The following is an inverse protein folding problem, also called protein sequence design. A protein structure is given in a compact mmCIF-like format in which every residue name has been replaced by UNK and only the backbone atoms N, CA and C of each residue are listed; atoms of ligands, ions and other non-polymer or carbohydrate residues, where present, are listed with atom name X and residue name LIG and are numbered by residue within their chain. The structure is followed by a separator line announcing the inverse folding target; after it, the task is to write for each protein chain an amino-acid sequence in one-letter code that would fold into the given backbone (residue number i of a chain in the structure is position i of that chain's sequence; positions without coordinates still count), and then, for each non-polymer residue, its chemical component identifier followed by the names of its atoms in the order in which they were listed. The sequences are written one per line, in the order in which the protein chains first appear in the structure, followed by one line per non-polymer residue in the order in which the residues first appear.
data_IF_149995062863
#
_entry.id   IF_149995062863
#
_cell.length_a   1.000
_cell.length_b   1.000
_cell.length_c   1.000
_cell.angle_alpha   90.00
_cell.angle_beta   90.00
_cell.angle_gamma   90.00
#
_symmetry.space_group_name_H-M   'P 1'
#
loop_
_entity.id
_entity.type
_entity.pdbx_description
1 polymer ?
#
# COMPACT_ATOMS: atom_id res chain seq x y z
N UNK A 1 13.90 22.99 -1.85
CA UNK A 1 12.52 22.23 -1.35
C UNK A 1 12.49 22.14 -0.13
N UNK A 2 11.94 22.27 0.83
CA UNK A 2 11.58 22.15 2.27
C UNK A 2 11.10 20.76 2.02
N UNK A 3 11.70 19.19 3.19
CA UNK A 3 11.05 18.47 3.26
C UNK A 3 9.86 18.50 4.24
N UNK A 4 8.90 18.03 3.56
CA UNK A 4 7.39 17.97 4.37
C UNK A 4 7.85 16.88 4.95
N UNK A 5 7.94 16.97 6.83
CA UNK A 5 8.96 15.85 7.56
C UNK A 5 6.83 15.39 7.27
N UNK A 6 6.35 14.05 6.98
CA UNK A 6 5.83 13.48 7.19
C UNK A 6 5.12 12.55 9.11
N UNK A 7 4.26 13.07 9.34
CA UNK A 7 4.09 11.79 10.55
C UNK A 7 4.18 10.33 10.45
N UNK A 8 4.62 9.75 11.20
CA UNK A 8 4.54 8.21 11.60
C UNK A 8 2.95 7.76 11.35
N UNK A 9 1.86 8.77 11.90
CA UNK A 9 0.79 8.51 11.48
C UNK A 9 0.16 8.02 10.21
N UNK A 10 0.71 9.09 9.79
CA UNK A 10 0.55 9.61 7.68
C UNK A 10 1.01 8.86 7.14
N UNK A 11 2.23 8.28 7.23
CA UNK A 11 3.26 6.98 6.83
C UNK A 11 2.63 5.63 6.77
N UNK A 12 2.07 5.41 7.76
CA UNK A 12 1.27 4.26 8.45
C UNK A 12 -0.06 4.22 7.72
N UNK A 13 -0.89 5.33 8.03
CA UNK A 13 -2.07 5.19 7.24
C UNK A 13 -2.34 5.69 5.42
N UNK A 14 -0.91 6.15 5.03
CA UNK A 14 -0.67 5.56 3.46
C UNK A 14 -1.20 4.11 3.09
N UNK A 15 -0.47 3.11 4.34
CA UNK A 15 -0.85 1.75 3.53
C UNK A 15 -1.41 0.89 4.42
N UNK A 16 -1.90 1.70 5.58
CA UNK A 16 -3.22 1.00 6.42
C UNK A 16 -4.43 1.48 6.56
N UNK A 17 -5.60 1.16 6.61
CA UNK A 17 -6.70 1.31 6.76
C UNK A 17 -7.20 1.66 8.71
N UNK A 18 -6.87 2.17 9.02
CA UNK A 18 -7.30 2.43 10.79
C UNK A 18 -8.71 2.29 10.98
N UNK A 19 -9.05 1.84 12.06
CA UNK A 19 -10.19 1.79 12.62
C UNK A 19 -10.48 1.37 13.82
N UNK A 20 -10.84 2.02 15.08
CA UNK A 20 -11.33 2.00 16.24
C UNK A 20 -9.83 1.09 16.65
N UNK A 21 -8.76 1.76 17.00
CA UNK A 21 -7.43 1.62 16.92
C UNK A 21 -6.49 0.07 16.09
N UNK A 22 -7.61 -1.08 15.64
CA UNK A 22 -7.18 -1.72 14.49
C UNK A 22 -7.34 -0.69 13.43
N UNK A 23 -5.66 -1.65 12.62
CA UNK A 23 -5.08 -1.54 11.22
C UNK A 23 -5.30 -2.70 10.19
N UNK A 24 -5.47 -1.95 8.91
CA UNK A 24 -5.91 -3.35 8.06
C UNK A 24 -5.24 -2.57 7.09
N UNK A 25 -3.84 -3.59 6.25
CA UNK A 25 -3.25 -3.56 5.28
C UNK A 25 -4.16 -3.16 4.31
N UNK A 26 -4.11 -2.43 3.35
CA UNK A 26 -4.87 -1.35 2.48
C UNK A 26 -4.81 -2.25 1.15
N UNK A 27 -5.35 -2.89 0.40
CA UNK A 27 -4.91 -3.10 -0.99
C UNK A 27 -4.08 -2.15 -2.25
N UNK A 28 -5.35 -1.28 -2.37
CA UNK A 28 -4.55 0.01 -2.74
C UNK A 28 -3.92 0.93 -1.86
N UNK A 29 -3.25 1.94 -1.98
CA UNK A 29 -2.49 2.55 -1.05
C UNK A 29 -2.58 3.98 -1.09
N UNK A 30 -2.94 5.03 -0.09
CA UNK A 30 -3.79 6.24 -0.16
C UNK A 30 -2.66 7.17 -0.21
N UNK A 31 -2.30 7.35 -1.80
CA UNK A 31 -1.24 8.32 -2.17
C UNK A 31 -1.70 10.14 -2.00
N UNK A 32 -3.21 10.38 -1.17
CA UNK A 32 -3.48 11.39 -1.21
C UNK A 32 -2.53 12.28 0.06
N UNK A 33 -2.12 11.66 1.11
CA UNK A 33 -1.62 11.57 2.02
C UNK A 33 -0.36 12.31 1.88
N UNK A 34 0.11 11.74 0.73
CA UNK A 34 1.66 12.36 0.05
C UNK A 34 1.00 13.25 -0.89
N UNK A 35 0.11 14.00 -1.02
CA UNK A 35 -0.33 14.76 -2.05
C UNK A 35 -0.47 14.58 -3.70
N UNK A 36 -0.80 12.62 -3.64
CA UNK A 36 -1.11 12.28 -5.02
C UNK A 36 -2.76 11.68 -4.73
N UNK A 37 -3.03 10.96 -5.70
CA UNK A 37 -3.86 10.17 -6.01
C UNK A 37 -4.50 9.53 -4.73
N UNK A 38 -5.62 9.98 -4.26
CA UNK A 38 -6.53 9.34 -3.42
C UNK A 38 -7.05 7.49 -3.55
N UNK A 39 -6.71 6.82 -2.99
CA UNK A 39 -7.29 5.17 -3.43
C UNK A 39 -9.05 4.86 -3.68
N UNK A 40 -9.39 6.48 -2.92
CA UNK A 40 -11.22 6.16 -3.30
C UNK A 40 -11.37 6.40 -4.57
N UNK A 41 -10.49 7.62 -5.13
CA UNK A 41 -10.84 7.83 -6.28
C UNK A 41 -10.64 6.62 -7.77
N UNK A 42 -9.24 5.74 -7.08
CA UNK A 42 -8.97 4.91 -8.04
C UNK A 42 -10.06 3.62 -8.08
N UNK A 43 -10.47 3.07 -6.61
CA UNK A 43 -11.99 2.25 -6.29
C UNK A 43 -13.30 2.73 -7.17
N UNK A 44 -13.13 4.36 -7.23
CA UNK A 44 -14.61 4.64 -8.00
C UNK A 44 -14.81 4.28 -9.32
N UNK A 45 -13.25 4.70 -9.81
CA UNK A 45 -13.12 4.66 -11.38
C UNK A 45 -13.01 2.90 -11.65
N UNK A 46 -12.78 2.20 -10.97
CA UNK A 46 -12.89 0.86 -11.06
C UNK A 46 -14.35 -0.11 -10.66
N UNK A 47 -15.02 0.88 -10.13
CA UNK A 47 -16.61 0.77 -10.00
C UNK A 47 -17.38 1.36 -11.35
N UNK A 48 -17.33 2.37 -11.44
CA UNK A 48 -18.24 2.96 -12.98
C UNK A 48 -17.39 2.77 -14.26
N UNK A 49 -16.02 2.47 -14.33
CA UNK A 49 -16.08 2.21 -15.72
C UNK A 49 -16.04 0.96 -16.22
N UNK A 50 -16.96 -0.47 -16.08
CA UNK A 50 -17.54 -1.44 -16.77
C UNK A 50 -18.59 -0.82 -16.96
N UNK A 51 -19.51 0.01 -16.14
CA UNK A 51 -20.80 0.58 -16.54
C UNK A 51 -20.76 1.62 -17.49
N UNK A 52 -19.98 3.02 -17.46
CA UNK A 52 -19.59 3.69 -18.14
C UNK A 52 -19.29 2.61 -19.50
N UNK A 53 -18.47 1.96 -19.95
CA UNK A 53 -18.72 1.35 -21.07
C UNK A 53 -19.56 0.53 -21.55
N UNK A 54 -20.35 -0.34 -20.87
CA UNK A 54 -21.62 -0.92 -21.06
C UNK A 54 -22.65 0.07 -21.40
N UNK A 55 -22.54 1.37 -21.11
CA UNK A 55 -23.72 2.15 -21.76
C UNK A 55 -22.88 2.58 -23.00
N UNK A 56 -21.76 2.98 -23.10
CA UNK A 56 -21.41 3.48 -24.46
C UNK A 56 -21.04 2.26 -25.97
N UNK A 57 -21.27 1.37 -25.35
CA UNK A 57 -21.47 -0.05 -26.37
C UNK A 57 -22.59 -0.37 -26.48
N UNK A 58 -23.63 -0.47 -25.76
CA UNK A 58 -25.05 -1.07 -25.50
C UNK A 58 -26.07 0.10 -25.97
N UNK A 59 -25.84 0.92 -27.45
CA UNK A 59 -26.80 1.95 -27.20
C UNK A 59 -27.19 1.50 -29.15
N UNK A 60 -28.23 2.27 -29.41
CA UNK A 60 -28.76 2.06 -31.07
C UNK A 60 -27.70 2.44 -32.19
N UNK A 61 -26.59 3.19 -31.68
CA UNK A 61 -25.82 3.51 -32.91
C UNK A 61 -24.83 2.46 -32.82
N UNK A 62 -24.08 2.07 -31.71
CA UNK A 62 -23.57 0.91 -31.88
C UNK A 62 -23.85 -0.50 -32.89
N UNK A 63 -25.43 -0.86 -32.22
CA UNK A 63 -25.83 -1.77 -32.73
C UNK A 63 -26.19 -2.12 -34.14
N UNK A 64 -26.57 -0.85 -34.56
CA UNK A 64 -26.68 -0.54 -35.98
C UNK A 64 -25.58 -0.56 -36.87
N UNK A 65 -24.06 -0.23 -35.99
CA UNK A 65 -22.61 -0.57 -37.11
C UNK A 65 -22.44 -1.73 -36.49
N UNK A 66 -22.61 -2.34 -35.36
CA UNK A 66 -22.09 -3.72 -34.81
C UNK A 66 -22.68 -5.27 -35.33
N UNK A 67 -24.20 -4.70 -34.64
CA UNK A 67 -25.02 -6.15 -34.67
C UNK A 67 -24.32 -6.18 -32.81
N UNK A 68 -25.87 -6.99 -32.45
CA UNK A 68 -25.49 -7.33 -30.98
C UNK A 68 -24.55 -8.16 -30.14
N UNK A 69 -24.31 -9.23 -31.32
CA UNK A 69 -23.41 -10.17 -31.06
C UNK A 69 -22.02 -9.71 -30.83
N UNK A 70 -21.45 -9.01 -32.03
CA UNK A 70 -20.14 -8.01 -32.23
C UNK A 70 -20.01 -7.01 -30.74
N UNK A 71 -20.89 -6.50 -30.45
CA UNK A 71 -21.25 -5.50 -29.23
C UNK A 71 -20.43 -6.54 -27.94
N UNK A 72 -21.63 -7.55 -27.95
CA UNK A 72 -21.02 -8.02 -26.63
C UNK A 72 -19.46 -8.57 -26.75
N UNK A 73 -18.85 -9.39 -27.61
CA UNK A 73 -17.48 -9.54 -28.10
C UNK A 73 -16.66 -8.36 -27.61
N UNK A 74 -17.00 -7.33 -28.31
CA UNK A 74 -16.08 -6.44 -28.24
C UNK A 74 -16.28 -5.47 -27.07
N UNK A 75 -17.33 -5.64 -25.69
CA UNK A 75 -17.13 -5.15 -24.65
C UNK A 75 -16.70 -6.16 -23.30
N UNK A 76 -17.09 -7.58 -24.00
CA UNK A 76 -15.58 -8.53 -23.15
C UNK A 76 -14.06 -8.14 -22.94
N UNK A 77 -13.61 -7.98 -24.61
CA UNK A 77 -12.13 -6.93 -24.81
C UNK A 77 -12.29 -5.85 -24.12
N UNK A 78 -12.81 -4.92 -24.06
CA UNK A 78 -12.59 -3.90 -23.55
C UNK A 78 -12.98 -3.80 -21.95
N UNK A 79 -13.63 -4.90 -21.23
CA UNK A 79 -13.48 -5.29 -19.75
C UNK A 79 -12.29 -5.75 -19.26
N UNK A 80 -11.40 -6.81 -20.57
CA UNK A 80 -9.82 -7.55 -19.90
C UNK A 80 -8.85 -5.95 -19.68
N UNK A 81 -9.18 -5.32 -21.39
CA UNK A 81 -8.33 -4.19 -21.17
C UNK A 81 -8.38 -3.13 -20.08
N UNK A 82 -9.54 -2.72 -19.43
CA UNK A 82 -9.73 -2.25 -18.13
C UNK A 82 -9.10 -2.67 -17.14
N UNK A 83 -9.60 -3.97 -16.86
CA UNK A 83 -9.11 -4.61 -15.80
C UNK A 83 -7.34 -4.57 -15.73
N UNK A 84 -7.15 -4.55 -17.24
CA UNK A 84 -5.44 -3.98 -17.24
C UNK A 84 -4.95 -3.18 -16.54
N UNK A 85 -5.82 -1.84 -17.34
CA UNK A 85 -5.12 -0.33 -16.73
C UNK A 85 -5.45 -0.42 -15.28
N UNK A 86 -6.28 -1.07 -14.96
CA UNK A 86 -6.90 -0.88 -13.59
C UNK A 86 -5.65 -1.65 -12.42
N UNK A 87 -5.04 -2.84 -12.58
CA UNK A 87 -4.05 -3.28 -12.21
C UNK A 87 -2.56 -2.64 -12.07
N UNK A 88 -2.56 -1.60 -13.13
CA UNK A 88 -1.28 -0.77 -14.12
C UNK A 88 -1.75 -0.03 -12.63
N UNK A 89 -2.52 1.22 -12.61
CA UNK A 89 -2.71 2.22 -11.98
C UNK A 89 -2.04 2.29 -10.35
N UNK A 90 -2.92 1.18 -10.13
CA UNK A 90 -3.13 -0.01 -8.52
C UNK A 90 -1.43 0.18 -8.49
N UNK A 91 -0.51 -0.70 -9.07
CA UNK A 91 0.98 -0.61 -8.83
C UNK A 91 1.55 0.03 -9.19
N UNK A 92 1.34 0.91 -9.61
CA UNK A 92 2.29 2.43 -9.75
C UNK A 92 1.84 3.32 -8.90
N UNK A 93 0.53 3.16 -8.31
CA UNK A 93 0.43 4.27 -6.98
C UNK A 93 0.96 3.38 -5.99
N UNK A 94 0.75 2.12 -5.98
CA UNK A 94 1.68 1.66 -4.76
C UNK A 94 2.65 1.85 -4.88
N UNK A 95 3.54 1.63 -5.99
CA UNK A 95 4.34 1.48 -5.73
C UNK A 95 5.59 3.19 -5.55
N UNK A 96 4.60 3.78 -5.80
CA UNK A 96 5.21 5.84 -5.70
C UNK A 96 4.72 6.01 -4.26
N UNK A 97 3.71 5.31 -3.66
CA UNK A 97 3.54 5.37 -1.86
C UNK A 97 4.17 4.66 -0.82
N UNK A 98 5.19 3.40 -1.47
CA UNK A 98 5.61 2.61 -0.39
C UNK A 98 7.49 3.43 -0.66
N UNK A 99 7.30 4.10 -1.95
CA UNK A 99 9.23 4.17 -2.54
C UNK A 99 8.78 6.09 -1.50
N UNK A 100 7.77 6.99 -1.30
CA UNK A 100 8.20 8.14 -0.41
C UNK A 100 8.03 7.32 0.89
N UNK A 101 6.62 6.54 1.43
CA UNK A 101 6.74 6.10 3.15
C UNK A 101 8.09 5.47 3.06
N UNK A 102 9.00 5.07 2.18
CA UNK A 102 9.94 4.66 3.06
C UNK A 102 11.15 5.58 3.35
N UNK A 103 11.17 6.16 2.31
CA UNK A 103 11.70 7.49 2.85
C UNK A 103 11.85 8.37 4.01
N UNK A 104 10.52 8.26 4.06
CA UNK A 104 10.37 9.41 4.99
C UNK A 104 10.27 8.54 6.83
N UNK A 105 9.87 7.13 6.30
CA UNK A 105 10.13 5.65 7.45
C UNK A 105 11.76 5.97 7.97
N UNK A 106 12.52 5.66 6.96
CA UNK A 106 13.90 6.07 7.09
C UNK A 106 14.09 7.29 8.08
N UNK A 107 13.53 8.44 8.80
CA UNK A 107 14.26 9.73 9.74
C UNK A 107 13.95 9.42 10.76
N UNK A 108 12.57 8.59 11.06
CA UNK A 108 12.30 7.53 12.30
C UNK A 108 12.72 6.50 12.84
N UNK A 109 13.12 5.79 11.44
CA UNK A 109 13.43 4.49 12.10
C UNK A 109 14.64 3.74 11.44
N UNK A 110 15.81 4.57 11.36
CA UNK A 110 17.00 4.20 10.26
C UNK A 110 17.39 2.37 10.20
N UNK A 111 17.62 2.45 9.58
CA UNK A 111 18.16 0.97 8.76
C UNK A 111 16.64 0.03 9.27
N UNK A 112 15.14 0.33 9.32
CA UNK A 112 14.44 -0.61 9.32
C UNK A 112 13.94 -0.37 7.96
N UNK A 113 13.78 -1.67 7.40
CA UNK A 113 12.92 -2.14 6.28
C UNK A 113 11.12 -1.69 6.02
N UNK A 114 10.72 -0.09 5.85
CA UNK A 114 9.55 -0.27 5.76
C UNK A 114 8.79 -1.43 5.31
N UNK A 115 9.51 -2.03 4.04
CA UNK A 115 8.53 -3.09 3.56
C UNK A 115 8.22 -4.63 4.14
N UNK A 116 9.28 -4.88 5.08
CA UNK A 116 8.72 -5.93 6.05
C UNK A 116 7.77 -6.17 6.98
N UNK A 117 7.34 -4.39 7.60
CA UNK A 117 6.57 -4.42 8.60
C UNK A 117 4.76 -4.34 7.02
N UNK A 118 5.04 -4.29 6.05
CA UNK A 118 4.48 -4.78 4.70
C UNK A 118 4.41 -5.71 4.29
N UNK A 119 4.87 -6.56 4.67
CA UNK A 119 5.18 -8.09 4.40
C UNK A 119 3.95 -8.90 4.99
N UNK A 120 3.82 -10.26 3.93
CA UNK A 120 3.06 -10.93 4.66
C UNK A 120 3.56 -12.25 4.84
N UNK A 121 4.61 -12.39 4.32
CA UNK A 121 5.56 -13.56 4.70
C UNK A 121 6.27 -13.26 6.55
N UNK A 122 7.08 -14.07 6.70
CA UNK A 122 7.95 -14.22 7.72
C UNK A 122 9.02 -12.89 7.72
N UNK A 123 9.32 -12.26 8.77
CA UNK A 123 9.62 -10.93 8.74
C UNK A 123 9.96 -10.99 10.43
N UNK A 124 11.37 -10.22 10.82
CA UNK A 124 11.51 -9.73 12.32
C UNK A 124 10.29 -8.55 12.47
N UNK A 125 10.13 -8.28 11.98
CA UNK A 125 8.53 -7.09 12.01
C UNK A 125 7.13 -7.71 12.10
N UNK A 126 7.13 -8.96 11.43
CA UNK A 126 5.80 -9.63 11.29
C UNK A 126 4.77 -8.87 11.96
N UNK A 127 5.02 -8.94 13.75
CA UNK A 127 3.66 -8.67 14.78
C UNK A 127 4.12 -6.90 14.71
N UNK A 128 4.35 -6.11 14.32
CA UNK A 128 4.24 -4.38 14.19
C UNK A 128 2.87 -4.28 14.72
N UNK A 129 2.16 -4.99 13.54
CA UNK A 129 0.32 -4.43 13.80
C UNK A 129 -0.37 -4.62 15.39
N UNK A 130 0.69 -5.58 16.18
CA UNK A 130 -0.01 -5.72 17.30
C UNK A 130 0.59 -4.68 18.35
N UNK A 131 1.85 -4.47 18.03
CA UNK A 131 2.42 -3.27 18.96
C UNK A 131 2.01 -2.11 18.65
N UNK A 132 1.86 -1.65 17.09
CA UNK A 132 1.16 -0.45 16.42
C UNK A 132 -0.05 -0.18 16.79
N UNK A 133 -1.49 -1.21 17.01
CA UNK A 133 -2.59 -1.35 17.68
C UNK A 133 -2.47 -1.09 19.24
N UNK A 134 -1.49 -1.50 19.80
CA UNK A 134 -1.37 -1.64 21.26
C UNK A 134 -0.82 -0.08 22.00
N UNK A 135 -0.06 0.67 20.76
CA UNK A 135 0.56 1.98 21.43
C UNK A 135 -0.91 3.10 21.15
N UNK A 136 -1.83 2.98 19.99
CA UNK A 136 -3.21 3.30 19.28
C UNK A 136 -4.27 3.40 20.48
N UNK A 137 -4.11 1.91 20.94
CA UNK A 137 -5.02 1.91 22.09
C UNK A 137 -4.85 2.55 23.25
N UNK A 138 -3.14 3.12 23.98
CA UNK A 138 -2.98 3.47 24.70
C UNK A 138 -2.83 5.48 24.27
N UNK A 139 -3.70 5.09 22.84
CA UNK A 139 -3.99 7.31 22.91
C UNK A 139 -2.27 7.68 22.92
N UNK A 140 -1.27 6.99 22.00
CA UNK A 140 0.08 7.61 21.85
C UNK A 140 0.12 8.20 20.64
N UNK A 141 0.93 9.43 20.51
CA UNK A 141 0.98 9.85 19.15
C UNK A 141 2.51 10.29 19.19
N UNK A 142 3.01 11.01 18.11
CA UNK A 142 4.33 11.61 17.61
C UNK A 142 5.16 11.30 18.01
N UNK A 143 5.76 11.46 19.33
CA UNK A 143 7.49 11.14 19.51
C UNK A 143 7.38 10.06 20.15
N UNK A 144 6.37 10.14 21.29
CA UNK A 144 5.80 9.03 21.79
C UNK A 144 5.78 7.85 21.30
N UNK A 145 4.78 8.06 20.62
CA UNK A 145 4.65 6.95 19.36
C UNK A 145 6.09 6.68 18.95
N UNK A 146 6.50 7.41 18.84
CA UNK A 146 8.49 6.93 17.95
C UNK A 146 8.92 6.15 19.20
N UNK A 147 9.03 6.86 20.42
CA UNK A 147 9.62 6.00 21.14
C UNK A 147 9.37 4.69 21.51
N UNK A 148 7.68 4.44 21.84
CA UNK A 148 7.00 2.78 21.74
C UNK A 148 7.41 2.12 20.70
N UNK A 149 7.65 2.85 19.19
CA UNK A 149 7.96 1.56 18.30
C UNK A 149 9.37 1.19 18.27
N UNK A 150 9.95 2.30 18.43
CA UNK A 150 11.37 2.07 18.53
C UNK A 150 11.85 0.98 19.34
N UNK A 151 11.23 0.79 20.66
CA UNK A 151 11.29 -0.08 21.25
C UNK A 151 10.59 -1.25 21.50
N UNK A 152 9.60 -1.31 20.50
CA UNK A 152 8.96 -2.85 19.90
C UNK A 152 10.08 -3.44 18.68
N UNK A 153 10.75 -2.38 17.64
CA UNK A 153 11.43 -2.86 17.17
C UNK A 153 12.32 -3.64 17.83
N UNK A 154 13.16 -3.09 18.92
CA UNK A 154 14.25 -3.24 19.37
C UNK A 154 13.23 -4.95 20.01
N UNK A 155 12.87 -5.13 20.34
CA UNK A 155 12.07 -5.98 21.16
C UNK A 155 11.63 -7.59 20.05
N UNK A 156 11.01 -7.41 18.54
CA UNK A 156 10.88 -8.00 17.59
C UNK A 156 12.29 -8.39 17.03
N UNK A 157 13.08 -7.53 17.02
CA UNK A 157 14.61 -7.87 16.38
C UNK A 157 15.35 -9.27 17.49
N UNK A 158 15.24 -8.56 18.72
CA UNK A 158 15.44 -9.93 20.00
C UNK A 158 14.74 -11.10 19.71
N UNK A 159 13.63 -11.15 19.87
CA UNK A 159 12.78 -12.55 19.52
C UNK A 159 13.07 -13.06 18.49
N UNK A 160 13.33 -12.10 17.17
CA UNK A 160 13.73 -12.91 16.22
C UNK A 160 15.55 -13.11 15.64
N UNK A 161 16.18 -12.98 16.83
CA UNK A 161 17.85 -13.18 16.72
C UNK A 161 18.32 -13.42 15.50
N UNK A 162 17.85 -15.17 15.33
CA UNK A 162 18.40 -16.12 14.13
C UNK A 162 17.95 -15.48 12.62
N UNK A 163 16.81 -15.13 12.79
CA UNK A 163 16.17 -14.43 11.21
C UNK A 163 16.90 -13.20 10.63
N UNK A 164 16.98 -12.18 12.08
CA UNK A 164 17.84 -10.97 11.90
C UNK A 164 19.52 -11.59 11.38
N UNK A 165 20.00 -12.22 11.77
CA UNK A 165 21.36 -12.52 11.91
C UNK A 165 20.94 -13.12 10.22
N UNK A 166 20.29 -14.33 9.70
CA UNK A 166 19.80 -14.71 8.81
C UNK A 166 20.47 -13.59 7.24
N UNK A 167 19.38 -12.48 7.74
CA UNK A 167 18.48 -11.31 6.99
C UNK A 167 20.07 -10.82 6.74
N UNK A 168 20.93 -10.49 7.53
CA UNK A 168 22.41 -9.99 7.58
C UNK A 168 23.25 -10.39 7.02
N UNK A 169 23.60 -11.83 7.38
CA UNK A 169 24.50 -12.85 6.67
C UNK A 169 24.26 -12.87 5.03
N UNK A 170 23.02 -12.87 4.53
CA UNK A 170 22.53 -12.51 3.14
C UNK A 170 22.53 -11.67 2.29
N UNK A 171 22.15 -10.72 3.26
CA UNK A 171 23.09 -8.71 2.54
C UNK A 171 24.30 -8.61 2.44
N UNK A 172 25.05 -9.12 3.56
CA UNK A 172 26.45 -8.94 3.18
C UNK A 172 27.24 -10.25 2.08
N UNK A 173 26.50 -11.22 1.79
CA UNK A 173 26.99 -12.30 1.17
C UNK A 173 26.33 -11.40 -0.23
N UNK A 174 25.66 -10.65 -0.71
CA UNK A 174 25.19 -9.70 -1.91
C UNK A 174 25.69 -8.69 -1.97
N UNK A 175 26.25 -8.41 -1.20
CA UNK A 175 27.17 -6.75 -1.02
C UNK A 175 28.77 -7.03 -1.40
N UNK A 176 28.80 -8.37 -1.42
CA UNK A 176 30.51 -8.77 -1.24
C UNK A 176 30.84 -9.75 -2.64
N UNK A 177 29.29 -9.58 -3.74
CA UNK A 177 29.63 -9.75 -4.70
C UNK A 177 29.85 -8.92 -5.96
#
# INVERSE_FOLDING_TARGET
MQENQYTIQTIIQSVFKEHNYKIKKRLIYDNALFGGLSSKWIKLAFLILPFAMYAAIFNPASFKALGIAQAIVFYIILLVFAMQIVVAVSYFNNKKVVKTATKAWEVYFPGIDFKMILSSGVTPYMDFKKYYEAALSDGLVEEALKDKMSEAFQQMESENTHLVEAMKKDKEKRAGK
#
